data_IF_035328469877
#
_entry.id   IF_035328469877
#
_cell.length_a   1.000
_cell.length_b   1.000
_cell.length_c   1.000
_cell.angle_alpha   90.00
_cell.angle_beta   90.00
_cell.angle_gamma   90.00
#
_symmetry.space_group_name_H-M   'P 1'
#
loop_
_entity.id
_entity.type
_entity.pdbx_description
1 polymer ?
#
# COMPACT_ATOMS: atom_id res chain seq x y z
N UNK A 1 -5.66 5.43 17.21
CA UNK A 1 -4.78 5.53 16.91
C UNK A 1 -3.59 5.02 17.65
N UNK A 2 -3.02 5.49 18.56
CA UNK A 2 -1.80 4.87 19.73
C UNK A 2 -2.43 3.99 20.33
N UNK A 3 -3.09 3.03 19.80
CA UNK A 3 -3.37 1.21 20.36
C UNK A 3 -2.80 0.55 19.16
N UNK A 4 -3.74 1.27 17.56
CA UNK A 4 -3.59 0.59 16.73
C UNK A 4 -1.72 0.49 16.65
N UNK A 5 -1.26 1.60 16.45
CA UNK A 5 -0.06 1.61 16.12
C UNK A 5 0.93 0.30 17.24
N UNK A 6 0.68 0.59 18.50
CA UNK A 6 1.12 -0.32 19.41
C UNK A 6 0.89 -1.98 18.73
N UNK A 7 -0.40 -2.10 18.39
CA UNK A 7 -0.86 -3.72 17.97
C UNK A 7 0.30 -3.78 16.63
N UNK A 8 0.19 -2.98 15.53
CA UNK A 8 1.27 -3.00 14.47
C UNK A 8 2.06 -3.17 14.88
N UNK A 9 3.17 -2.85 15.65
CA UNK A 9 4.39 -2.67 16.03
C UNK A 9 4.56 -4.45 16.43
N UNK A 10 3.39 -4.94 17.24
CA UNK A 10 3.77 -6.12 18.01
C UNK A 10 4.23 -7.16 17.17
N UNK A 11 2.78 -6.89 16.07
CA UNK A 11 3.04 -8.09 14.61
C UNK A 11 3.74 -7.87 14.26
N UNK A 12 4.39 -6.94 13.20
CA UNK A 12 5.79 -6.75 13.21
C UNK A 12 7.30 -7.23 13.60
N UNK A 13 6.67 -7.58 15.15
CA UNK A 13 7.68 -7.60 15.85
C UNK A 13 7.91 -9.36 15.83
N UNK A 14 6.65 -9.46 16.22
CA UNK A 14 6.21 -11.36 16.27
C UNK A 14 6.39 -12.09 14.41
N UNK A 15 6.20 -11.06 13.42
CA UNK A 15 6.54 -11.80 11.51
C UNK A 15 8.09 -11.70 11.95
N UNK A 16 8.66 -10.73 12.68
CA UNK A 16 10.32 -11.17 12.13
C UNK A 16 11.19 -11.83 12.77
N UNK A 17 10.01 -12.37 13.58
CA UNK A 17 10.69 -13.43 14.47
C UNK A 17 10.76 -14.83 13.72
N UNK A 18 10.07 -14.67 12.28
CA UNK A 18 10.37 -16.28 11.41
C UNK A 18 9.24 -15.54 10.10
N UNK A 19 10.01 -14.62 9.66
CA UNK A 19 9.57 -14.38 8.59
C UNK A 19 9.21 -15.01 7.04
N UNK A 20 10.13 -15.68 7.50
CA UNK A 20 10.05 -16.94 5.90
C UNK A 20 8.66 -17.58 6.10
N UNK A 21 8.63 -18.03 7.23
CA UNK A 21 7.80 -19.41 7.74
C UNK A 21 6.60 -18.20 7.44
N UNK A 22 6.13 -17.08 8.40
CA UNK A 22 4.91 -16.72 8.03
C UNK A 22 4.84 -16.38 6.17
N UNK A 23 5.57 -15.57 5.80
CA UNK A 23 5.17 -15.59 4.51
C UNK A 23 4.40 -16.85 3.74
N UNK A 24 5.23 -17.75 3.83
CA UNK A 24 5.01 -19.12 3.15
C UNK A 24 3.44 -19.28 3.83
N UNK A 25 3.18 -19.45 4.30
CA UNK A 25 2.09 -19.60 5.42
C UNK A 25 1.07 -18.63 4.45
N UNK A 26 1.32 -17.37 4.45
CA UNK A 26 0.36 -16.27 4.01
C UNK A 26 0.41 -16.93 2.39
N UNK A 27 1.45 -17.08 1.75
CA UNK A 27 1.32 -17.86 0.17
C UNK A 27 0.44 -18.80 -0.13
N UNK A 28 0.91 -19.61 0.57
CA UNK A 28 -0.06 -20.87 0.55
C UNK A 28 -1.82 -20.81 0.82
N UNK A 29 -1.78 -19.90 2.16
CA UNK A 29 -3.19 -19.67 2.32
C UNK A 29 -4.45 -18.86 1.06
N UNK A 30 -3.28 -17.95 0.24
CA UNK A 30 -3.79 -17.10 -0.86
C UNK A 30 -3.97 -18.38 -1.87
N UNK A 31 -2.75 -18.88 -1.99
CA UNK A 31 -2.72 -20.02 -3.67
C UNK A 31 -3.48 -21.18 -3.32
N UNK A 32 -4.49 -21.42 -2.20
CA UNK A 32 -5.11 -22.14 -1.59
C UNK A 32 -6.74 -21.85 -2.09
N UNK A 33 -6.87 -20.00 -1.92
CA UNK A 33 -8.07 -20.01 -2.08
C UNK A 33 -8.68 -18.62 -3.26
N UNK A 34 -7.98 -18.34 -3.80
CA UNK A 34 -7.64 -17.10 -4.70
C UNK A 34 -8.63 -17.50 -6.32
N UNK A 35 -9.36 -16.74 -7.11
CA UNK A 35 -10.27 -17.36 -7.84
C UNK A 35 -9.66 -16.95 -8.99
N UNK A 36 -8.99 -15.54 -9.04
CA UNK A 36 -8.38 -15.10 -10.58
C UNK A 36 -7.19 -14.37 -10.05
N UNK A 37 -6.44 -13.96 -11.23
CA UNK A 37 -5.19 -13.06 -11.05
C UNK A 37 -5.33 -12.18 -12.15
N UNK A 38 -4.90 -11.00 -12.08
CA UNK A 38 -4.64 -9.92 -12.87
C UNK A 38 -3.15 -9.91 -13.26
N UNK A 39 -2.90 -9.58 -14.47
CA UNK A 39 -1.50 -8.90 -14.30
C UNK A 39 -1.32 -7.67 -15.29
N UNK A 40 -0.31 -6.55 -14.87
CA UNK A 40 0.00 -5.19 -15.55
C UNK A 40 1.41 -5.27 -15.89
N UNK A 41 1.33 -4.68 -16.52
CA UNK A 41 3.12 -3.93 -16.59
C UNK A 41 3.02 -2.08 -16.12
N UNK A 42 3.52 -1.94 -14.91
CA UNK A 42 3.06 -1.23 -13.93
C UNK A 42 1.86 -1.29 -12.83
N UNK A 43 1.92 -0.37 -12.21
CA UNK A 43 0.46 -0.95 -11.08
C UNK A 43 -0.62 0.05 -11.46
N UNK A 44 -1.91 -1.32 -11.52
CA UNK A 44 -2.77 -0.68 -12.43
C UNK A 44 -4.28 -0.87 -11.24
N UNK A 45 -3.89 -1.36 -10.04
CA UNK A 45 -4.69 -1.50 -8.62
C UNK A 45 -4.65 -0.68 -7.81
N UNK A 46 -5.77 -0.11 -7.06
CA UNK A 46 -5.67 0.41 -6.17
C UNK A 46 -6.51 -0.11 -4.88
N UNK A 47 -5.33 -0.15 -3.32
CA UNK A 47 -6.44 -0.64 -2.70
C UNK A 47 -6.58 0.51 -1.81
N UNK A 48 -6.04 1.68 -1.76
CA UNK A 48 -6.59 2.79 -0.89
C UNK A 48 -6.51 3.99 -2.16
N UNK A 49 -7.37 4.92 -2.07
CA UNK A 49 -8.02 5.68 -3.12
C UNK A 49 -6.70 6.57 -3.69
N UNK A 50 -6.32 6.15 -4.98
CA UNK A 50 -5.30 6.83 -5.77
C UNK A 50 -3.62 6.57 -5.44
N UNK A 51 -3.82 5.24 -5.25
CA UNK A 51 -2.41 4.63 -4.60
C UNK A 51 -1.35 4.43 -5.38
N UNK A 52 -1.34 4.67 -6.68
CA UNK A 52 -0.30 4.59 -7.56
C UNK A 52 0.08 5.90 -8.19
N UNK A 53 -0.60 6.65 -8.03
CA UNK A 53 -0.82 8.15 -8.66
C UNK A 53 -0.55 9.02 -7.31
N UNK A 54 -0.43 8.34 -6.31
CA UNK A 54 -0.10 9.38 -5.27
C UNK A 54 1.50 8.82 -5.37
N UNK A 55 2.14 8.26 -5.72
CA UNK A 55 3.51 8.17 -6.10
C UNK A 55 3.84 8.55 -7.53
N UNK A 56 3.03 8.77 -8.23
CA UNK A 56 2.99 9.32 -9.07
C UNK A 56 3.45 8.79 -10.74
N UNK A 57 2.91 7.81 -10.49
CA UNK A 57 2.47 6.55 -11.48
C UNK A 57 1.42 6.80 -11.96
N UNK A 58 1.20 6.62 -13.56
CA UNK A 58 0.02 6.41 -14.07
C UNK A 58 -0.75 5.49 -13.73
N UNK A 59 -1.68 4.76 -14.97
CA UNK A 59 -2.31 3.82 -14.43
C UNK A 59 -1.43 2.56 -15.30
N UNK A 60 -1.11 1.72 -14.74
CA UNK A 60 -0.50 0.22 -16.05
C UNK A 60 -1.42 -0.28 -16.70
N UNK A 61 -0.48 -1.09 -17.86
CA UNK A 61 -1.69 -1.98 -18.60
C UNK A 61 -1.66 -3.44 -18.49
N UNK A 62 -3.13 -3.96 -18.52
CA UNK A 62 -3.47 -4.74 -18.35
C UNK A 62 -2.54 -6.26 -19.71
N UNK A 63 -1.95 -6.91 -19.23
CA UNK A 63 -1.40 -8.07 -19.70
C UNK A 63 -1.92 -9.26 -19.97
N UNK A 64 -2.19 -10.38 -20.52
CA UNK A 64 -2.76 -11.57 -20.77
C UNK A 64 -2.25 -12.26 -20.19
N UNK A 65 -0.71 -12.41 -20.05
CA UNK A 65 0.25 -13.31 -19.95
C UNK A 65 1.28 -12.81 -19.09
N UNK A 66 2.29 -13.44 -18.42
CA UNK A 66 3.48 -12.62 -18.13
C UNK A 66 3.79 -13.00 -19.22
N UNK A 67 4.87 -11.94 -18.95
CA UNK A 67 6.04 -10.94 -20.40
C UNK A 67 7.35 -11.41 -20.26
N UNK A 68 7.79 -12.10 -21.22
CA UNK A 68 9.18 -12.43 -21.10
C UNK A 68 10.41 -11.45 -20.58
N UNK A 69 9.57 -10.35 -20.82
CA UNK A 69 10.92 -9.57 -19.78
C UNK A 69 9.94 -8.82 -18.87
N UNK A 70 10.13 -9.55 -17.40
CA UNK A 70 8.87 -9.14 -16.25
C UNK A 70 9.48 -7.85 -15.29
N UNK A 71 10.58 -7.15 -15.86
CA UNK A 71 10.65 -5.64 -15.23
C UNK A 71 9.52 -5.28 -14.89
N UNK A 72 9.02 -4.26 -13.53
CA UNK A 72 7.84 -3.58 -12.90
C UNK A 72 6.86 -4.15 -13.50
N UNK A 73 6.61 -5.71 -13.72
CA UNK A 73 5.27 -6.45 -13.54
C UNK A 73 4.74 -6.81 -12.35
N UNK A 74 3.72 -6.61 -12.20
CA UNK A 74 2.18 -6.99 -11.20
C UNK A 74 1.80 -7.55 -11.49
N UNK A 75 1.66 -8.51 -10.16
CA UNK A 75 0.43 -9.85 -10.53
C UNK A 75 -0.15 -9.99 -9.23
N UNK A 76 -2.14 -9.67 -9.54
CA UNK A 76 -2.59 -9.19 -8.46
C UNK A 76 -3.45 -10.22 -8.28
N UNK A 77 -3.86 -11.07 -6.99
CA UNK A 77 -4.70 -12.36 -6.94
C UNK A 77 -5.37 -11.75 -6.04
N UNK A 78 -6.95 -12.70 -6.96
CA UNK A 78 -8.54 -12.21 -5.93
C UNK A 78 -9.24 -12.86 -5.63
N UNK A 79 -9.75 -12.75 -4.71
CA UNK A 79 -11.04 -14.03 -4.56
C UNK A 79 -12.12 -13.58 -5.68
N UNK A 80 -13.64 -14.29 -4.45
CA UNK A 80 -14.48 -14.65 -5.73
C UNK A 80 -15.85 -13.04 -5.74
N UNK A 81 -15.33 -12.53 -4.48
CA UNK A 81 -16.17 -11.32 -4.78
C UNK A 81 -14.90 -9.63 -4.85
N UNK A 82 -13.91 -10.33 -5.87
CA UNK A 82 -13.29 -9.40 -6.52
C UNK A 82 -11.80 -8.49 -5.11
N UNK A 83 -12.20 -9.19 -3.92
CA UNK A 83 -11.04 -8.59 -3.11
C UNK A 83 -9.58 -9.07 -3.30
N UNK A 84 -8.22 -7.93 -3.23
CA UNK A 84 -7.28 -8.35 -3.75
C UNK A 84 -6.35 -9.07 -2.60
N UNK A 85 -6.08 -10.80 -2.69
CA UNK A 85 -5.50 -11.09 -1.43
C UNK A 85 -4.00 -10.89 -1.33
N UNK A 86 -3.66 -10.69 -2.81
CA UNK A 86 -1.87 -10.61 -2.77
C UNK A 86 -1.85 -10.05 -3.98
N UNK A 87 -0.69 -9.38 -3.59
CA UNK A 87 0.10 -8.12 -4.85
C UNK A 87 1.70 -8.97 -4.88
N UNK A 88 1.90 -9.45 -6.15
CA UNK A 88 3.48 -9.50 -6.28
C UNK A 88 3.94 -8.51 -6.86
N UNK A 89 5.36 -8.03 -7.26
CA UNK A 89 5.73 -6.87 -7.71
C UNK A 89 7.19 -7.73 -7.94
N UNK A 90 7.77 -7.86 -9.90
CA UNK A 90 8.64 -8.01 -10.10
C UNK A 90 9.71 -6.99 -10.36
N UNK A 91 11.00 -7.25 -9.82
CA UNK A 91 11.67 -6.09 -10.17
C UNK A 91 12.43 -6.49 -11.47
N UNK A 92 14.00 -6.08 -11.84
CA UNK A 92 14.49 -6.80 -12.87
C UNK A 92 14.89 -8.20 -13.31
N UNK A 93 15.00 -8.93 -12.27
CA UNK A 93 15.02 -10.81 -12.64
C UNK A 93 13.93 -11.54 -11.82
N UNK A 94 13.45 -12.48 -12.28
CA UNK A 94 12.04 -13.24 -11.82
C UNK A 94 12.11 -13.84 -10.31
N UNK A 95 13.81 -13.93 -9.64
CA UNK A 95 13.86 -13.73 -8.22
C UNK A 95 14.10 -12.58 -7.64
N UNK A 96 13.49 -11.17 -7.68
CA UNK A 96 13.51 -10.19 -6.91
C UNK A 96 11.41 -9.95 -6.71
N UNK A 97 10.95 -11.10 -6.40
CA UNK A 97 9.51 -10.69 -6.07
C UNK A 97 9.28 -10.07 -4.56
N UNK A 98 8.61 -8.92 -4.33
CA UNK A 98 8.19 -8.47 -3.34
C UNK A 98 6.49 -8.64 -3.39
N UNK A 99 6.08 -8.79 -2.32
CA UNK A 99 4.82 -9.33 -1.76
C UNK A 99 3.86 -8.60 -0.68
N UNK A 100 2.91 -8.11 -1.09
CA UNK A 100 1.83 -7.64 -0.47
C UNK A 100 0.67 -8.20 0.02
N UNK A 101 0.35 -9.06 1.37
CA UNK A 101 -0.25 -9.64 1.78
C UNK A 101 -1.91 -9.03 2.13
N UNK A 102 -3.05 -8.91 1.97
CA UNK A 102 -4.12 -8.11 2.50
C UNK A 102 -5.53 -8.94 3.23
N UNK A 103 -5.73 -8.71 4.40
CA UNK A 103 -6.56 -9.46 4.94
C UNK A 103 -7.50 -8.53 5.79
N UNK A 104 -9.10 -8.90 4.84
CA UNK A 104 -10.04 -7.79 5.31
C UNK A 104 -10.57 -8.23 6.61
N UNK A 105 -11.18 -7.31 7.23
CA UNK A 105 -12.02 -7.50 8.38
C UNK A 105 -12.99 -6.18 8.44
N UNK A 106 -13.91 -6.63 9.17
CA UNK A 106 -15.12 -5.70 9.16
C UNK A 106 -14.51 -4.55 9.58
N UNK A 107 -14.83 -3.40 8.22
CA UNK A 107 -14.30 -1.84 8.20
C UNK A 107 -12.63 -1.52 8.36
N UNK A 108 -11.80 -2.43 8.29
CA UNK A 108 -10.31 -2.57 7.82
C UNK A 108 -9.98 -3.51 6.91
N UNK A 109 -8.60 -3.29 6.39
CA UNK A 109 -7.84 -3.69 5.55
C UNK A 109 -6.27 -4.13 6.33
N UNK A 110 -6.24 -5.34 6.83
CA UNK A 110 -4.77 -5.53 7.09
C UNK A 110 -4.19 -5.59 5.94
N UNK A 111 -2.39 -5.25 5.92
CA UNK A 111 -1.61 -5.42 4.27
C UNK A 111 -0.37 -5.43 5.37
N UNK A 112 0.38 -6.41 4.89
CA UNK A 112 1.70 -7.25 5.19
C UNK A 112 2.15 -7.38 4.28
N UNK A 113 3.74 -6.49 3.94
CA UNK A 113 4.73 -6.60 2.87
C UNK A 113 5.78 -6.97 2.96
N UNK A 114 6.45 -7.23 2.00
CA UNK A 114 7.81 -8.90 2.37
C UNK A 114 8.17 -8.27 1.22
N UNK A 115 9.96 -7.75 1.43
CA UNK A 115 10.83 -6.98 0.44
C UNK A 115 11.08 -7.91 -0.34
N UNK A 116 11.52 -7.96 -1.70
CA UNK A 116 12.39 -8.81 -2.25
C UNK A 116 14.14 -8.82 -1.87
N UNK A 117 14.44 -10.25 -1.83
CA UNK A 117 15.50 -10.89 -1.22
C UNK A 117 16.25 -10.81 0.06
N UNK A 118 15.67 -11.77 0.52
CA UNK A 118 15.87 -12.18 2.22
C UNK A 118 15.74 -11.51 3.02
N UNK A 119 15.04 -10.24 2.78
CA UNK A 119 14.68 -9.27 3.67
C UNK A 119 13.08 -9.84 4.09
N UNK A 120 12.96 -9.52 5.51
CA UNK A 120 11.79 -10.46 6.16
C UNK A 120 10.92 -8.96 5.86
N UNK A 121 9.95 -9.04 6.48
CA UNK A 121 8.69 -8.02 6.88
C UNK A 121 9.03 -6.78 6.55
N UNK A 122 9.37 -6.07 5.65
CA UNK A 122 9.20 -4.43 5.39
C UNK A 122 8.24 -3.80 5.98
N UNK A 123 7.03 -3.88 6.05
CA UNK A 123 5.98 -3.28 6.85
C UNK A 123 4.44 -4.42 7.02
N UNK A 124 4.20 -3.76 8.20
CA UNK A 124 2.66 -4.37 8.60
C UNK A 124 1.83 -2.64 9.15
N UNK A 125 0.84 -2.76 8.04
CA UNK A 125 -0.59 -1.86 8.04
C UNK A 125 -1.69 -1.81 7.99
N UNK A 126 -2.51 -1.41 8.07
CA UNK A 126 -3.92 -1.07 8.56
C UNK A 126 -4.38 0.27 7.79
N UNK A 127 -5.73 -0.30 7.16
CA UNK A 127 -6.80 0.63 6.41
C UNK A 127 -7.73 0.77 7.20
N UNK A 128 -8.19 1.84 7.84
CA UNK A 128 -9.38 2.14 8.83
C UNK A 128 -10.41 2.77 7.99
N UNK A 129 -11.66 2.03 8.10
CA UNK A 129 -12.62 2.54 6.84
C UNK A 129 -13.40 1.75 6.32
N UNK A 130 -14.48 2.16 5.65
CA UNK A 130 -14.87 1.49 3.95
C UNK A 130 -13.26 1.64 3.06
N UNK A 131 -13.18 0.22 2.13
CA UNK A 131 -12.12 0.43 1.02
C UNK A 131 -12.21 1.82 0.55
N UNK A 132 -13.78 2.26 -0.42
CA UNK A 132 -13.68 3.63 -1.38
C UNK A 132 -13.53 4.50 -0.12
N UNK A 133 -13.68 4.64 0.93
CA UNK A 133 -13.16 5.94 1.79
C UNK A 133 -12.80 5.84 3.04
N UNK A 134 -11.55 5.28 3.03
CA UNK A 134 -10.86 5.01 4.45
C UNK A 134 -10.78 6.78 5.08
N UNK A 135 -10.42 6.21 6.27
CA UNK A 135 -10.68 7.50 7.32
C UNK A 135 -9.09 7.99 7.60
N UNK A 136 -8.43 6.18 8.08
CA UNK A 136 -7.41 6.03 8.35
C UNK A 136 -6.13 5.51 7.38
N UNK A 137 -4.57 5.51 7.14
CA UNK A 137 -3.99 4.08 6.82
C UNK A 137 -3.13 4.74 8.07
N UNK A 138 -2.72 3.19 8.65
CA UNK A 138 -1.80 3.28 9.33
C UNK A 138 -0.43 2.24 8.96
N UNK A 139 0.93 2.69 9.07
CA UNK A 139 1.95 1.57 8.86
C UNK A 139 3.00 1.53 9.64
N UNK A 140 3.74 0.23 10.69
CA UNK A 140 4.57 0.33 11.17
C UNK A 140 5.66 -0.39 10.15
N UNK A 141 6.95 0.10 10.07
CA UNK A 141 8.20 -0.59 9.57
C UNK A 141 9.67 -0.71 10.47
N UNK A 142 10.20 -1.26 9.54
CA UNK A 142 11.86 -0.96 10.27
C UNK A 142 12.13 -0.01 10.99
N UNK A 143 12.16 1.22 10.05
CA UNK A 143 12.68 2.38 10.77
C UNK A 143 11.69 3.86 10.59
N UNK A 144 10.78 3.05 10.75
CA UNK A 144 9.53 4.02 11.53
C UNK A 144 8.30 3.39 11.57
N UNK A 145 7.18 4.79 11.96
CA UNK A 145 6.10 4.99 11.39
C UNK A 145 5.66 6.28 11.04
N UNK A 146 4.26 5.51 9.94
CA UNK A 146 3.44 7.21 9.33
C UNK A 146 1.72 6.34 9.38
N UNK A 147 1.33 7.33 9.76
CA UNK A 147 -0.52 7.61 9.46
C UNK A 147 -0.67 8.82 8.64
N UNK A 148 -1.59 8.17 7.78
CA UNK A 148 -2.24 9.34 6.87
C UNK A 148 -3.59 9.19 7.19
N UNK A 149 -4.10 10.47 7.80
CA UNK A 149 -5.71 10.77 7.65
C UNK A 149 -6.61 11.24 6.86
N UNK A 150 -7.37 11.03 6.20
CA UNK A 150 -8.05 10.97 4.67
C UNK A 150 -9.22 12.35 4.91
N UNK A 151 -9.21 13.00 4.50
CA UNK A 151 -10.31 14.20 4.43
C UNK A 151 -10.89 14.50 2.75
N UNK A 152 -12.43 14.23 3.29
CA UNK A 152 -13.26 14.55 2.34
C UNK A 152 -14.34 15.68 2.57
N UNK A 153 -14.45 16.17 1.31
CA UNK A 153 -15.28 16.86 1.22
C UNK A 153 -16.62 16.02 0.77
N UNK A 154 -17.72 16.06 1.13
CA UNK A 154 -18.36 15.02 0.38
C UNK A 154 -18.38 13.65 0.34
N UNK A 155 -18.52 13.23 -0.69
CA UNK A 155 -17.64 11.87 -1.15
C UNK A 155 -16.22 12.33 -1.85
N UNK A 156 -15.63 13.12 -2.10
CA UNK A 156 -14.72 13.83 -2.68
C UNK A 156 -13.09 13.69 -1.84
N UNK A 157 -12.32 12.91 -2.11
CA UNK A 157 -11.18 12.99 -1.44
C UNK A 157 -10.13 14.76 -1.67
N UNK A 158 -10.07 14.55 -0.92
CA UNK A 158 -9.28 16.28 -0.92
C UNK A 158 -8.12 16.63 -0.42
N UNK A 159 -7.71 15.96 0.74
CA UNK A 159 -6.93 16.01 1.41
C UNK A 159 -6.42 14.67 1.87
N UNK A 160 -4.82 14.35 1.96
CA UNK A 160 -4.66 13.11 2.99
C UNK A 160 -3.93 14.26 3.94
N UNK A 161 -3.61 14.79 5.22
CA UNK A 161 -2.71 14.36 6.45
C UNK A 161 -1.97 13.28 6.53
N UNK A 162 -0.25 13.96 6.68
CA UNK A 162 0.67 12.44 7.13
C UNK A 162 1.64 13.17 8.22
N UNK A 163 1.60 12.33 8.81
CA UNK A 163 2.49 12.30 10.15
C UNK A 163 3.77 10.90 10.09
N UNK A 164 4.74 11.16 9.56
CA UNK A 164 5.80 10.38 9.87
C UNK A 164 6.79 10.30 10.90
N UNK A 165 6.93 9.29 11.67
CA UNK A 165 8.03 9.39 12.85
C UNK A 165 9.23 8.35 12.83
N UNK A 166 10.63 8.56 12.56
CA UNK A 166 11.46 7.84 12.42
C UNK A 166 11.87 7.50 13.73
N UNK A 167 12.37 5.98 14.09
CA UNK A 167 11.93 5.44 15.50
C UNK A 167 13.55 6.04 16.59
N UNK A 168 14.50 6.46 15.57
CA UNK A 168 15.80 6.66 16.38
C UNK A 168 15.44 8.21 16.48
N UNK A 169 14.67 8.97 15.45
CA UNK A 169 14.47 10.57 15.52
C UNK A 169 13.22 10.73 16.61
N UNK A 170 13.74 12.02 17.42
CA UNK A 170 12.69 12.93 18.15
C UNK A 170 11.20 13.64 17.78
N UNK A 171 11.75 14.04 16.64
CA UNK A 171 10.97 14.57 15.88
C UNK A 171 9.92 14.29 14.93
N UNK A 172 9.03 14.68 15.05
CA UNK A 172 7.55 13.98 14.30
C UNK A 172 8.00 15.21 12.30
N UNK A 173 7.97 14.38 11.84
CA UNK A 173 7.71 14.82 10.17
C UNK A 173 5.82 14.66 9.51
N UNK A 174 5.65 15.85 9.19
CA UNK A 174 4.07 16.57 8.73
C UNK A 174 4.80 16.95 7.14
N UNK A 175 3.65 16.80 6.80
CA UNK A 175 3.30 16.85 5.03
C UNK A 175 1.82 16.58 4.65
N UNK A 176 1.30 17.09 3.69
CA UNK A 176 -0.04 16.88 3.10
C UNK A 176 0.04 16.71 1.56
N UNK A 177 -0.65 15.92 1.39
CA UNK A 177 -1.17 15.59 -0.28
C UNK A 177 -2.47 16.05 -0.48
N UNK A 178 -2.44 17.19 -1.17
CA UNK A 178 -3.76 17.97 -1.64
C UNK A 178 -4.03 17.37 -2.85
N UNK A 179 -5.64 16.96 -3.43
CA UNK A 179 -6.01 16.58 -4.66
C UNK A 179 -7.13 17.64 -4.93
N UNK A 180 -6.87 17.86 -6.48
CA UNK A 180 -7.41 19.12 -7.31
C UNK A 180 -8.31 17.85 -8.50
N UNK A 181 -9.37 18.38 -8.63
CA UNK A 181 -10.19 17.66 -9.58
C UNK A 181 -10.29 18.59 -11.10
N UNK A 182 -10.16 18.22 -11.60
CA UNK A 182 -10.95 18.79 -13.36
C UNK A 182 -12.08 18.01 -13.74
N UNK A 183 -13.74 18.65 -13.96
CA UNK A 183 -14.73 18.01 -14.31
C UNK A 183 -15.08 16.43 -13.68
N UNK A 184 -14.57 16.43 -12.43
CA UNK A 184 -15.13 15.47 -11.41
C UNK A 184 -13.98 14.11 -11.54
N UNK A 185 -12.73 14.06 -12.57
CA UNK A 185 -11.98 13.66 -12.76
C UNK A 185 -10.46 14.32 -11.78
N UNK A 186 -10.03 13.13 -11.02
CA UNK A 186 -8.71 13.61 -10.30
C UNK A 186 -7.75 14.38 -11.89
N UNK A 187 -7.53 15.14 -11.47
CA UNK A 187 -6.50 16.40 -12.55
C UNK A 187 -4.68 16.27 -11.50
N UNK A 188 -4.64 16.72 -10.34
CA UNK A 188 -3.31 16.78 -10.12
C UNK A 188 -3.31 16.26 -8.43
N UNK A 189 -2.33 16.17 -8.20
CA UNK A 189 -1.73 15.50 -6.76
C UNK A 189 -0.40 16.75 -6.83
N UNK A 190 -0.69 16.65 -5.35
CA UNK A 190 0.27 17.88 -4.76
C UNK A 190 0.81 17.74 -3.49
N UNK A 191 1.90 17.61 -2.95
CA UNK A 191 2.44 16.83 -1.75
C UNK A 191 2.83 18.97 -1.37
N UNK A 192 2.62 19.13 0.04
CA UNK A 192 3.23 20.35 0.66
C UNK A 192 3.66 20.11 1.75
N UNK A 193 4.83 20.63 2.53
CA UNK A 193 4.90 20.96 3.81
C UNK A 193 4.90 21.64 4.49
N UNK A 194 5.52 21.83 5.27
CA UNK A 194 4.75 22.86 6.77
C UNK A 194 5.78 24.17 6.66
N UNK A 195 7.13 24.02 5.76
CA UNK A 195 7.71 25.04 5.42
C UNK A 195 7.13 26.12 4.05
N UNK A 196 6.41 25.45 3.80
CA UNK A 196 5.71 26.45 2.08
C UNK A 196 6.33 25.40 1.27
N UNK A 197 6.87 24.47 1.19
CA UNK A 197 7.57 23.67 -0.08
C UNK A 197 6.65 23.16 -0.91
N UNK A 198 6.27 22.91 -2.14
CA UNK A 198 5.51 22.44 -2.81
C UNK A 198 6.22 21.43 -3.94
N UNK A 199 5.57 20.08 -3.79
CA UNK A 199 6.31 19.03 -5.15
C UNK A 199 4.45 18.77 -5.93
N UNK A 200 4.43 18.70 -7.37
CA UNK A 200 3.99 18.00 -7.78
C UNK A 200 3.97 16.43 -7.67
N UNK A 201 2.89 15.37 -7.37
CA UNK A 201 2.93 14.05 -7.64
C UNK A 201 2.76 13.64 -8.61
N UNK A 202 1.23 14.34 -9.36
CA UNK A 202 0.48 13.64 -10.31
C UNK A 202 0.18 14.95 -11.09
N UNK A 203 -0.19 14.90 -12.32
CA UNK A 203 0.63 13.54 -13.01
C UNK A 203 2.06 14.25 -13.14
#
# INVERSE_FOLDING_TARGET
>A
MINELKILKKKYEEIMLSSEKIENEYFQTVMSSYAYKKISKGPSVNIKPFDFQQEGFKKGRDLKVLPKIIDNTYVYYFDSENKILLTENYGETDDFISREYYFYRKNCIESIYFGSGNSGVGNVSLLIGIQERPNYWITYATYGYAIWEYIYNDDILIEINVKCKEHEQTEITFFKKCFEYNHGELSKIILKYPNGYEVQCYP
#
